data_IF_016444411947
#
_entry.id   IF_016444411947
#
_cell.length_a   1.000
_cell.length_b   1.000
_cell.length_c   1.000
_cell.angle_alpha   90.00
_cell.angle_beta   90.00
_cell.angle_gamma   90.00
#
_symmetry.space_group_name_H-M   'P 1'
#
loop_
_entity.id
_entity.type
_entity.pdbx_description
1 polymer ?
#
# COMPACT_ATOMS: atom_id res chain seq x y z
N UNK A 1 -4.80 17.76 -20.18
CA UNK A 1 -4.47 18.03 -18.49
C UNK A 1 -4.37 19.33 -18.13
N UNK A 2 -4.66 19.94 -17.54
CA UNK A 2 -5.14 21.74 -16.55
C UNK A 2 -4.53 21.68 -14.92
N UNK A 3 -4.29 22.69 -14.68
CA UNK A 3 -3.73 23.02 -13.55
C UNK A 3 -5.66 24.02 -12.59
N UNK A 4 -6.82 23.75 -13.30
CA UNK A 4 -7.19 24.56 -12.64
C UNK A 4 -7.16 25.90 -12.85
N UNK A 5 -6.30 26.83 -12.97
CA UNK A 5 -5.84 28.19 -13.22
C UNK A 5 -7.00 28.70 -14.44
N UNK A 6 -8.28 29.29 -13.91
CA UNK A 6 -9.18 30.00 -14.69
C UNK A 6 -8.38 31.18 -15.11
N UNK A 7 -8.52 31.55 -16.84
CA UNK A 7 -7.73 32.39 -17.64
C UNK A 7 -8.68 33.30 -17.75
N UNK A 8 -9.82 32.32 -18.31
CA UNK A 8 -10.83 33.67 -19.25
C UNK A 8 -12.03 33.25 -18.86
N UNK A 9 -12.89 34.28 -18.60
CA UNK A 9 -14.18 33.91 -18.35
C UNK A 9 -15.05 34.00 -20.20
N UNK A 10 -15.49 33.10 -20.38
CA UNK A 10 -16.38 33.38 -21.85
C UNK A 10 -17.75 33.20 -21.65
N UNK A 11 -18.53 33.12 -22.72
CA UNK A 11 -19.87 33.60 -22.75
C UNK A 11 -20.47 32.83 -23.69
N UNK A 12 -21.32 31.95 -23.39
CA UNK A 12 -22.08 30.99 -24.25
C UNK A 12 -22.61 31.68 -25.71
N UNK A 13 -22.27 31.62 -26.58
CA UNK A 13 -23.67 32.68 -27.53
C UNK A 13 -24.64 31.47 -28.30
N UNK A 14 -24.27 30.60 -28.80
CA UNK A 14 -24.96 29.21 -29.04
C UNK A 14 -24.91 27.90 -28.70
N UNK A 15 -26.42 27.17 -28.42
CA UNK A 15 -26.23 26.04 -28.07
C UNK A 15 -27.60 25.28 -29.39
N UNK A 16 -26.45 24.31 -30.00
CA UNK A 16 -27.72 23.72 -31.20
C UNK A 16 -27.21 22.49 -31.69
N UNK A 17 -28.69 21.65 -30.87
CA UNK A 17 -27.98 20.32 -30.64
C UNK A 17 -27.53 20.56 -29.82
N UNK A 18 -26.24 19.03 -30.19
CA UNK A 18 -24.72 19.18 -29.15
C UNK A 18 -23.59 19.92 -29.83
N UNK A 19 -23.80 20.74 -30.79
CA UNK A 19 -22.77 22.16 -31.11
C UNK A 19 -23.37 23.03 -30.32
N UNK A 20 -21.90 23.38 -29.12
CA UNK A 20 -21.86 24.54 -28.63
C UNK A 20 -21.08 25.65 -28.76
N UNK A 21 -21.29 26.85 -29.00
CA UNK A 21 -20.40 28.23 -29.07
C UNK A 21 -20.63 28.89 -28.14
N UNK A 22 -19.14 28.97 -27.54
CA UNK A 22 -18.09 30.16 -26.55
C UNK A 22 -17.71 31.19 -27.44
N UNK A 23 -18.17 32.31 -26.96
CA UNK A 23 -17.44 33.87 -27.34
C UNK A 23 -15.95 33.91 -26.10
N UNK A 24 -14.61 33.82 -26.49
CA UNK A 24 -13.64 33.93 -25.45
C UNK A 24 -12.29 34.22 -26.54
N UNK A 25 -12.39 35.50 -26.68
CA UNK A 25 -11.01 35.74 -27.31
C UNK A 25 -10.11 35.28 -27.12
N UNK A 26 -9.77 35.21 -26.04
CA UNK A 26 -8.07 35.47 -25.29
C UNK A 26 -8.19 33.37 -25.47
N UNK A 27 -8.56 32.92 -25.74
CA UNK A 27 -8.88 31.23 -25.38
C UNK A 27 -8.57 31.22 -27.30
N UNK A 28 -9.39 31.55 -27.92
CA UNK A 28 -9.94 31.94 -29.59
C UNK A 28 -8.68 32.02 -29.78
N UNK A 29 -7.67 32.89 -29.25
CA UNK A 29 -6.39 33.02 -30.08
C UNK A 29 -5.60 32.16 -30.06
N UNK A 30 -5.14 30.98 -28.84
CA UNK A 30 -4.41 30.53 -28.48
C UNK A 30 -4.71 29.03 -29.14
N UNK A 31 -5.61 28.59 -29.12
CA UNK A 31 -6.28 27.15 -29.03
C UNK A 31 -6.71 27.05 -30.96
N UNK A 32 -6.32 25.57 -31.42
CA UNK A 32 -6.36 25.43 -32.90
C UNK A 32 -7.47 24.36 -32.46
N UNK A 33 -8.43 23.72 -34.11
CA UNK A 33 -9.43 22.50 -33.94
C UNK A 33 -8.37 21.36 -33.49
N UNK A 34 -9.06 20.71 -32.96
CA UNK A 34 -8.61 19.29 -32.27
C UNK A 34 -8.04 19.44 -30.59
N UNK A 35 -7.66 20.95 -30.24
CA UNK A 35 -7.27 21.39 -29.26
C UNK A 35 -8.19 20.91 -27.99
N UNK A 36 -7.62 20.85 -26.71
CA UNK A 36 -8.46 20.66 -25.97
C UNK A 36 -8.98 22.03 -24.93
N UNK A 37 -9.77 22.23 -24.36
CA UNK A 37 -10.33 23.30 -23.26
C UNK A 37 -11.12 22.97 -22.47
N UNK A 38 -10.69 23.68 -21.24
CA UNK A 38 -11.27 23.20 -19.77
C UNK A 38 -12.68 24.21 -19.88
N UNK A 39 -13.81 23.88 -20.27
CA UNK A 39 -14.97 24.83 -19.57
C UNK A 39 -15.55 24.45 -18.42
N UNK A 40 -15.37 25.60 -17.72
CA UNK A 40 -16.13 24.68 -16.27
C UNK A 40 -16.31 23.35 -15.59
N UNK A 41 -14.89 23.34 -15.81
CA UNK A 41 -14.52 21.56 -15.30
C UNK A 41 -14.52 20.94 -16.52
N UNK A 42 -15.93 20.91 -17.44
CA UNK A 42 -15.30 19.86 -18.68
C UNK A 42 -14.53 20.34 -19.64
N UNK A 43 -13.43 18.77 -19.99
CA UNK A 43 -13.01 18.63 -21.28
C UNK A 43 -13.48 19.11 -22.34
N UNK A 44 -13.43 20.16 -23.26
CA UNK A 44 -14.12 19.77 -24.61
C UNK A 44 -13.05 19.78 -25.87
N UNK A 45 -13.14 19.25 -26.83
CA UNK A 45 -12.08 19.28 -28.03
C UNK A 45 -12.86 20.16 -28.86
N UNK A 46 -12.04 21.27 -29.38
CA UNK A 46 -12.41 22.22 -29.59
C UNK A 46 -12.38 22.06 -31.58
N UNK A 47 -13.43 22.11 -32.45
CA UNK A 47 -13.54 21.81 -33.73
C UNK A 47 -13.45 23.11 -34.52
N UNK A 48 -13.54 24.66 -34.67
CA UNK A 48 -13.91 25.10 -35.20
C UNK A 48 -13.59 26.61 -34.25
N UNK A 49 -12.87 27.43 -34.70
CA UNK A 49 -12.11 28.57 -33.99
C UNK A 49 -12.43 30.12 -35.05
N UNK A 50 -13.04 30.84 -34.50
CA UNK A 50 -13.55 32.01 -35.63
C UNK A 50 -14.26 33.22 -34.91
N UNK A 51 -13.93 34.77 -35.36
CA UNK A 51 -14.24 35.69 -34.72
C UNK A 51 -13.98 35.64 -33.31
N UNK A 52 -13.11 35.26 -32.84
CA UNK A 52 -13.08 35.21 -31.29
C UNK A 52 -13.70 34.39 -30.06
N UNK A 53 -14.56 33.04 -31.24
CA UNK A 53 -15.14 32.05 -30.73
C UNK A 53 -14.35 30.90 -30.81
N UNK A 54 -14.94 29.92 -29.70
CA UNK A 54 -14.58 28.72 -30.10
C UNK A 54 -16.22 27.48 -30.22
N UNK A 55 -15.95 26.58 -31.26
CA UNK A 55 -17.10 25.62 -31.38
C UNK A 55 -16.60 24.31 -31.09
N UNK A 56 -17.40 23.44 -29.99
CA UNK A 56 -17.13 22.20 -29.55
C UNK A 56 -18.30 21.09 -29.67
N UNK A 57 -18.60 20.32 -29.86
CA UNK A 57 -19.60 18.90 -29.79
C UNK A 57 -19.09 18.50 -28.55
N UNK A 58 -20.69 18.60 -27.87
CA UNK A 58 -20.80 17.92 -26.32
C UNK A 58 -21.68 17.07 -26.20
N UNK A 59 -21.38 15.61 -25.56
CA UNK A 59 -21.75 14.23 -25.69
C UNK A 59 -22.65 14.04 -24.89
N UNK A 60 -24.07 13.39 -25.32
CA UNK A 60 -24.92 13.43 -24.14
C UNK A 60 -24.55 12.71 -22.91
N UNK A 61 -23.62 12.13 -22.82
CA UNK A 61 -23.01 11.72 -21.31
C UNK A 61 -22.16 12.66 -20.60
N UNK A 62 -21.61 13.34 -21.39
CA UNK A 62 -21.26 14.72 -20.63
C UNK A 62 -22.25 15.77 -20.47
N UNK A 63 -23.49 16.04 -21.05
CA UNK A 63 -24.43 16.83 -21.04
C UNK A 63 -25.04 16.32 -19.63
N UNK A 64 -25.32 14.88 -19.30
CA UNK A 64 -25.96 14.02 -17.75
C UNK A 64 -25.29 14.34 -16.94
N UNK A 65 -24.16 14.29 -17.20
CA UNK A 65 -22.96 14.10 -15.78
C UNK A 65 -22.41 15.14 -15.36
N UNK A 66 -22.49 16.39 -16.20
CA UNK A 66 -22.15 17.87 -15.79
C UNK A 66 -23.39 18.88 -15.56
N UNK A 67 -22.75 20.27 -15.58
CA UNK A 67 -24.11 21.42 -15.66
C UNK A 67 -24.30 21.44 -17.00
N UNK A 68 -23.98 21.15 -17.98
CA UNK A 68 -24.35 21.04 -18.95
C UNK A 68 -25.46 21.01 -19.82
N UNK A 69 -26.30 19.96 -18.87
CA UNK A 69 -27.18 19.57 -19.52
C UNK A 69 -28.39 21.21 -19.23
N UNK A 70 -28.30 22.04 -18.56
CA UNK A 70 -28.95 23.62 -18.84
C UNK A 70 -27.65 24.81 -19.22
N UNK A 71 -26.95 24.40 -20.36
CA UNK A 71 -26.43 25.17 -21.04
C UNK A 71 -27.04 25.94 -21.97
N UNK A 72 -27.48 27.28 -21.94
CA UNK A 72 -28.15 28.19 -22.87
C UNK A 72 -26.69 29.34 -22.95
N UNK A 73 -27.40 30.24 -24.36
CA UNK A 73 -27.04 31.57 -24.73
C UNK A 73 -26.96 32.67 -23.18
N UNK A 74 -26.38 33.11 -23.26
CA UNK A 74 -25.70 34.27 -22.22
C UNK A 74 -25.23 33.37 -20.99
N UNK A 75 -25.37 32.33 -20.90
CA UNK A 75 -24.23 31.69 -19.99
C UNK A 75 -22.91 32.00 -20.06
N UNK A 76 -22.30 32.39 -18.75
CA UNK A 76 -20.89 32.58 -18.94
C UNK A 76 -19.90 31.71 -18.22
N UNK A 77 -19.00 31.08 -18.63
CA UNK A 77 -18.19 30.03 -18.16
C UNK A 77 -16.70 30.06 -18.20
N UNK A 78 -16.24 29.59 -17.03
CA UNK A 78 -14.39 29.68 -16.89
C UNK A 78 -14.11 28.54 -17.65
N UNK A 79 -12.73 29.35 -18.13
CA UNK A 79 -12.43 29.16 -19.37
C UNK A 79 -10.16 28.61 -18.81
N UNK A 80 -10.10 27.93 -19.30
CA UNK A 80 -8.57 27.32 -19.21
C UNK A 80 -8.27 26.66 -20.25
N UNK A 81 -7.22 26.94 -20.86
CA UNK A 81 -6.26 26.26 -22.29
C UNK A 81 -5.45 24.89 -21.37
N UNK A 82 -5.10 23.87 -22.40
CA UNK A 82 -4.33 22.94 -21.40
C UNK A 82 -3.47 23.13 -21.79
N UNK A 83 -2.53 22.92 -20.66
CA UNK A 83 -0.76 22.83 -20.18
C UNK A 83 -0.02 22.43 -21.26
N UNK A 84 0.71 22.69 -21.55
CA UNK A 84 2.07 22.26 -22.60
C UNK A 84 3.25 22.43 -21.54
N UNK A 85 3.94 21.90 -22.18
CA UNK A 85 5.41 21.07 -22.01
C UNK A 85 6.10 21.95 -21.62
N UNK A 86 6.53 22.58 -20.07
CA UNK A 86 7.63 23.23 -19.64
C UNK A 86 6.51 24.51 -18.55
N UNK A 87 5.21 24.38 -18.46
CA UNK A 87 4.25 25.25 -17.99
C UNK A 87 4.11 25.42 -16.27
N UNK A 88 3.90 26.28 -15.82
CA UNK A 88 4.64 25.72 -14.31
C UNK A 88 2.70 25.51 -13.72
N UNK A 89 3.25 24.08 -13.09
CA UNK A 89 1.65 23.28 -12.19
C UNK A 89 1.53 24.52 -11.17
N UNK A 90 0.71 25.42 -11.48
CA UNK A 90 0.01 26.74 -10.33
C UNK A 90 -1.21 25.98 -10.04
N UNK A 91 -1.58 25.09 -9.45
CA UNK A 91 -2.78 24.36 -9.08
C UNK A 91 -2.11 22.58 -8.90
N UNK A 92 -3.46 22.13 -8.74
CA UNK A 92 -3.67 20.63 -8.82
C UNK A 92 -3.62 20.02 -10.26
N UNK A 93 -3.77 18.56 -10.31
CA UNK A 93 -3.37 18.53 -12.14
C UNK A 93 -5.70 17.53 -12.25
N UNK A 94 -5.87 18.92 -12.68
CA UNK A 94 -7.42 18.76 -13.58
C UNK A 94 -7.11 18.20 -14.96
N UNK A 95 -8.25 17.20 -15.44
CA UNK A 95 -8.71 16.37 -15.89
C UNK A 95 -9.81 17.10 -17.29
N UNK A 96 -10.58 18.09 -16.43
CA UNK A 96 -11.68 18.41 -17.02
C UNK A 96 -12.61 17.01 -17.12
N UNK A 97 -12.51 15.94 -16.20
CA UNK A 97 -13.54 15.22 -16.15
C UNK A 97 -14.37 15.08 -15.01
N UNK A 98 -15.56 15.89 -15.14
CA UNK A 98 -16.23 15.75 -14.21
C UNK A 98 -16.95 14.30 -13.28
N UNK A 99 -16.61 14.33 -12.16
CA UNK A 99 -16.72 13.00 -11.25
C UNK A 99 -18.28 13.03 -10.61
N UNK A 100 -19.16 14.52 -10.46
CA UNK A 100 -20.17 14.69 -9.57
C UNK A 100 -20.67 16.19 -10.31
N UNK A 101 -21.43 16.95 -9.85
CA UNK A 101 -22.51 17.56 -9.82
C UNK A 101 -22.28 18.28 -8.40
N UNK A 102 -22.10 19.30 -7.97
CA UNK A 102 -22.38 19.43 -6.47
C UNK A 102 -23.37 20.62 -6.11
N UNK A 103 -24.00 20.77 -5.47
CA UNK A 103 -25.10 21.87 -5.38
C UNK A 103 -24.47 22.79 -3.99
N UNK A 104 -24.38 24.05 -4.15
CA UNK A 104 -24.24 25.12 -3.81
C UNK A 104 -25.07 25.66 -2.04
N UNK A 105 -25.15 25.15 -0.97
CA UNK A 105 -25.87 25.16 0.24
C UNK A 105 -25.91 26.33 0.92
N UNK A 106 -24.59 26.89 0.68
CA UNK A 106 -24.82 28.48 1.58
C UNK A 106 -22.93 29.02 0.92
N UNK A 107 -23.23 30.27 0.70
CA UNK A 107 -22.19 30.93 0.22
C UNK A 107 -21.80 32.45 1.16
N UNK A 108 -21.06 32.33 2.34
CA UNK A 108 -20.99 33.68 3.28
C UNK A 108 -19.69 34.15 3.16
N UNK A 109 -19.59 35.99 3.00
CA UNK A 109 -18.73 36.54 3.48
C UNK A 109 -17.79 36.00 4.61
N UNK A 110 -16.55 36.02 4.38
CA UNK A 110 -15.46 35.67 5.31
C UNK A 110 -14.20 36.24 5.07
N UNK A 111 -14.17 37.85 6.25
CA UNK A 111 -13.17 38.44 5.47
C UNK A 111 -13.11 38.85 4.51
N UNK A 112 -11.97 39.07 3.79
CA UNK A 112 -11.61 39.38 2.34
C UNK A 112 -11.91 38.62 1.37
N UNK A 113 -12.14 37.47 1.44
CA UNK A 113 -12.71 36.22 1.10
C UNK A 113 -14.42 35.44 1.05
N UNK A 114 -14.54 34.70 0.55
CA UNK A 114 -15.90 33.88 0.72
C UNK A 114 -15.84 32.72 1.03
N UNK A 115 -16.57 32.29 1.56
CA UNK A 115 -16.62 30.79 2.42
C UNK A 115 -18.33 30.11 1.48
N UNK A 116 -17.86 28.87 0.35
CA UNK A 116 -18.94 28.02 -0.36
C UNK A 116 -19.01 27.22 0.27
N UNK A 117 -19.98 26.44 0.52
CA UNK A 117 -20.58 25.04 1.53
C UNK A 117 -21.04 24.50 0.06
N UNK A 118 -20.64 23.18 -0.36
CA UNK A 118 -20.99 22.46 -1.72
C UNK A 118 -21.72 20.92 -1.24
N UNK A 119 -22.73 20.64 -1.05
CA UNK A 119 -23.00 19.48 -1.18
C UNK A 119 -23.40 18.63 -2.19
N UNK A 120 -22.13 17.58 -2.65
CA UNK A 120 -21.96 16.44 -3.13
C UNK A 120 -23.04 15.45 -3.22
N UNK A 121 -23.28 14.46 -4.36
CA UNK A 121 -23.60 13.25 -3.96
C UNK A 121 -23.16 12.48 -3.24
N UNK A 122 -23.46 12.02 -2.41
CA UNK A 122 -23.12 10.62 -0.79
C UNK A 122 -21.89 10.02 -1.55
N UNK A 123 -21.98 9.29 -2.99
CA UNK A 123 -20.55 8.53 -3.45
C UNK A 123 -19.36 9.27 -2.99
N UNK A 124 -19.70 10.74 -3.71
CA UNK A 124 -18.34 11.76 -4.52
C UNK A 124 -17.79 12.17 -2.77
N UNK A 125 -18.57 12.41 -1.72
CA UNK A 125 -18.12 13.05 -0.77
C UNK A 125 -16.53 11.89 0.14
N UNK A 126 -16.70 10.91 -0.05
CA UNK A 126 -14.87 10.02 0.42
C UNK A 126 -14.23 9.88 -0.47
N UNK A 127 -14.16 11.15 -1.91
CA UNK A 127 -13.20 11.38 -2.07
C UNK A 127 -12.36 12.33 -2.18
N UNK A 128 -12.87 13.59 -1.05
CA UNK A 128 -12.81 14.83 -0.43
C UNK A 128 -12.10 15.13 0.49
N UNK A 129 -11.04 15.30 0.38
CA UNK A 129 -9.93 15.38 1.79
C UNK A 129 -9.82 16.73 2.31
N UNK A 130 -9.94 16.54 3.68
CA UNK A 130 -10.04 18.16 4.29
C UNK A 130 -8.55 18.94 3.79
N UNK A 131 -8.25 19.85 3.37
CA UNK A 131 -6.74 20.31 3.10
C UNK A 131 -6.50 19.91 2.23
N UNK A 132 -7.29 19.01 1.22
CA UNK A 132 -6.68 18.87 0.01
C UNK A 132 -7.07 19.60 -1.19
N UNK A 133 -6.92 19.09 -2.68
CA UNK A 133 -7.20 19.77 -3.56
C UNK A 133 -8.69 19.62 -3.91
N UNK A 134 -9.52 19.79 -4.51
CA UNK A 134 -10.65 19.60 -5.44
C UNK A 134 -10.52 20.93 -6.56
N UNK A 135 -11.12 20.16 -7.66
CA UNK A 135 -11.47 21.08 -8.55
C UNK A 135 -13.02 21.62 -8.56
N UNK A 136 -13.28 23.25 -8.52
CA UNK A 136 -14.99 23.05 -8.92
C UNK A 136 -15.14 24.38 -9.75
N UNK A 137 -15.97 23.56 -10.46
CA UNK A 137 -16.30 24.46 -12.14
C UNK A 137 -14.50 24.84 -12.99
N UNK A 138 -14.10 23.34 -12.60
CA UNK A 138 -12.62 23.94 -13.62
C UNK A 138 -11.31 24.12 -12.62
N UNK A 139 -11.68 25.51 -11.47
CA UNK A 139 -11.39 26.38 -10.72
C UNK A 139 -11.08 25.27 -9.56
N UNK A 140 -9.16 25.37 -9.36
CA UNK A 140 -8.47 24.35 -8.38
C UNK A 140 -8.43 24.86 -7.09
N UNK A 141 -8.78 24.47 -6.03
CA UNK A 141 -9.41 24.92 -4.96
C UNK A 141 -8.64 24.05 -3.60
N UNK A 142 -8.42 24.50 -2.34
CA UNK A 142 -8.41 23.74 -1.31
C UNK A 142 -9.72 23.70 -0.59
N UNK A 143 -9.85 22.79 -0.02
CA UNK A 143 -11.22 22.15 0.48
C UNK A 143 -10.91 22.79 2.29
N UNK A 144 -11.70 23.49 2.53
CA UNK A 144 -11.23 24.33 3.89
C UNK A 144 -11.19 23.09 4.97
N UNK A 145 -12.52 22.78 5.06
CA UNK A 145 -13.21 21.42 5.81
C UNK A 145 -14.82 20.25 4.92
N UNK A 146 -14.40 19.34 5.22
CA UNK A 146 -15.45 18.22 5.55
C UNK A 146 -16.08 18.08 6.97
N UNK A 147 -17.51 18.22 6.28
CA UNK A 147 -18.53 17.66 7.73
C UNK A 147 -19.38 16.34 6.87
N UNK A 148 -20.08 16.22 7.56
CA UNK A 148 -20.96 14.52 7.43
C UNK A 148 -21.77 14.63 5.78
N UNK A 149 -22.48 15.70 5.34
CA UNK A 149 -23.16 15.87 4.04
C UNK A 149 -22.81 16.62 2.46
N UNK A 150 -21.32 17.66 3.51
CA UNK A 150 -20.54 18.29 2.61
C UNK A 150 -19.70 19.07 2.66
N UNK A 151 -18.99 20.02 2.07
CA UNK A 151 -17.30 20.32 2.25
C UNK A 151 -17.38 21.65 1.93
N UNK A 152 -16.55 22.64 2.26
CA UNK A 152 -16.63 24.01 2.35
C UNK A 152 -15.20 24.24 1.26
N UNK A 153 -15.19 25.52 0.72
CA UNK A 153 -13.79 25.70 -0.38
C UNK A 153 -14.06 27.55 0.63
N UNK A 154 -12.87 28.13 0.30
CA UNK A 154 -12.80 29.33 1.13
C UNK A 154 -12.47 29.98 -0.22
N UNK A 155 -12.97 30.94 -1.29
CA UNK A 155 -11.98 31.76 -2.11
C UNK A 155 -11.91 32.80 -1.41
N UNK A 156 -10.26 32.99 -1.84
CA UNK A 156 -9.76 34.41 -1.97
C UNK A 156 -10.01 35.26 -2.78
N UNK A 157 -9.52 37.05 -2.59
CA UNK A 157 -9.71 37.68 -3.50
C UNK A 157 -9.35 37.88 -4.79
N UNK A 158 -8.05 36.88 -5.04
CA UNK A 158 -7.54 36.68 -6.54
C UNK A 158 -8.84 35.46 -7.12
N UNK A 159 -9.09 34.42 -6.34
CA UNK A 159 -9.91 33.81 -7.18
C UNK A 159 -11.45 34.23 -7.55
N UNK A 160 -11.88 34.97 -6.36
CA UNK A 160 -13.32 35.87 -6.64
C UNK A 160 -13.07 37.06 -7.84
N UNK A 161 -12.05 37.32 -8.18
CA UNK A 161 -11.46 38.18 -9.21
C UNK A 161 -11.61 37.52 -10.58
N UNK A 162 -10.98 36.47 -10.44
CA UNK A 162 -10.61 35.35 -12.05
C UNK A 162 -11.59 34.17 -12.16
N UNK A 163 -12.82 34.31 -11.34
CA UNK A 163 -13.52 33.16 -11.29
C UNK A 163 -14.96 33.47 -11.20
N UNK A 164 -16.07 32.59 -11.64
CA UNK A 164 -17.46 33.13 -11.69
C UNK A 164 -18.08 32.32 -9.94
N UNK A 165 -16.47 31.70 -9.05
CA UNK A 165 -17.45 31.10 -7.94
C UNK A 165 -18.20 32.39 -7.33
N UNK A 166 -17.38 33.60 -6.74
CA UNK A 166 -18.30 34.89 -5.90
C UNK A 166 -19.29 34.83 -6.39
N UNK A 167 -19.83 34.72 -7.73
CA UNK A 167 -21.39 34.52 -8.07
C UNK A 167 -22.32 33.67 -7.56
N UNK A 168 -21.67 32.49 -6.94
CA UNK A 168 -22.27 31.73 -6.64
C UNK A 168 -23.48 32.16 -5.47
N UNK A 169 -24.76 31.21 -5.71
CA UNK A 169 -25.65 31.19 -4.66
C UNK A 169 -26.41 29.74 -3.77
N UNK A 170 -26.95 30.34 -3.27
CA UNK A 170 -27.26 28.78 -2.15
C UNK A 170 -28.93 28.38 -3.83
N UNK A 171 -28.07 27.15 -3.80
CA UNK A 171 -29.23 26.05 -4.89
C UNK A 171 -28.55 26.19 -6.21
N UNK A 172 -27.67 27.01 -6.81
CA UNK A 172 -26.57 27.07 -7.96
C UNK A 172 -25.78 25.49 -7.74
N UNK A 173 -25.64 25.04 -8.48
CA UNK A 173 -25.00 23.66 -9.30
C UNK A 173 -23.76 23.73 -10.06
N UNK A 174 -22.96 22.92 -9.66
CA UNK A 174 -21.29 22.99 -10.18
C UNK A 174 -20.72 21.81 -10.35
N UNK A 175 -19.94 21.99 -11.35
CA UNK A 175 -18.77 20.84 -11.41
C UNK A 175 -17.89 20.45 -10.54
N UNK A 176 -17.74 19.35 -10.52
CA UNK A 176 -16.92 18.68 -9.09
C UNK A 176 -15.73 17.89 -9.53
N UNK A 177 -14.47 17.54 -9.85
CA UNK A 177 -13.47 16.69 -10.04
C UNK A 177 -12.76 16.12 -9.15
N UNK A 178 -12.49 15.49 -8.24
CA UNK A 178 -11.50 15.16 -7.08
C UNK A 178 -10.40 15.16 -7.64
N UNK A 179 -9.28 15.43 -6.82
CA UNK A 179 -8.05 14.93 -7.07
C UNK A 179 -7.56 14.01 -7.28
N UNK A 180 -6.85 13.77 -8.42
CA UNK A 180 -6.21 12.73 -9.33
C UNK A 180 -5.37 11.41 -8.33
N UNK A 181 -4.65 12.27 -7.01
CA UNK A 181 -3.53 11.76 -6.39
C UNK A 181 -4.95 11.01 -4.72
N UNK A 182 -6.00 11.79 -4.66
CA UNK A 182 -7.04 11.02 -3.84
C UNK A 182 -7.76 10.19 -4.24
N UNK A 183 -8.19 9.91 -5.47
CA UNK A 183 -8.90 9.43 -6.21
C UNK A 183 -8.07 8.00 -6.74
N UNK A 184 -6.70 8.14 -7.06
CA UNK A 184 -6.05 6.95 -7.13
C UNK A 184 -5.43 6.04 -5.65
N UNK A 185 -5.10 7.12 -5.13
CA UNK A 185 -5.18 6.30 -3.56
C UNK A 185 -6.40 5.91 -3.31
N UNK A 186 -7.67 6.43 -3.36
CA UNK A 186 -8.61 5.21 -3.30
C UNK A 186 -8.59 4.94 -1.30
N UNK A 187 -8.87 6.24 -1.09
CA UNK A 187 -9.09 6.05 0.43
C UNK A 187 -8.94 4.35 0.48
N UNK A 188 -7.27 4.23 1.10
CA UNK A 188 -7.10 3.20 2.27
C UNK A 188 -7.57 3.74 3.60
N UNK A 189 -8.53 3.13 4.30
CA UNK A 189 -8.38 3.40 5.92
C UNK A 189 -7.41 3.34 6.46
N UNK A 190 -6.48 3.88 7.54
CA UNK A 190 -5.06 4.21 7.81
C UNK A 190 -5.11 2.51 8.16
N UNK A 191 -5.70 2.06 8.30
CA UNK A 191 -5.42 0.61 8.80
C UNK A 191 -4.87 -0.71 7.51
N UNK A 192 -6.16 -0.44 6.77
CA UNK A 192 -5.42 -0.81 5.17
C UNK A 192 -4.23 0.11 4.55
N UNK A 193 -4.18 0.72 4.54
CA UNK A 193 -3.02 1.83 4.23
C UNK A 193 -1.55 1.33 5.19
N UNK A 194 -1.67 0.80 5.89
CA UNK A 194 -0.97 0.06 7.05
C UNK A 194 -0.59 -1.45 6.73
N UNK A 195 -1.76 -2.13 6.50
CA UNK A 195 -1.81 -3.33 6.23
C UNK A 195 -0.74 -3.60 4.86
N UNK A 196 -1.26 -2.44 3.87
CA UNK A 196 -0.54 -2.97 2.31
C UNK A 196 1.11 -1.97 2.58
N UNK A 197 1.27 -1.68 3.32
CA UNK A 197 2.87 -0.65 3.93
C UNK A 197 3.28 -1.75 4.75
N UNK A 198 2.58 -3.05 5.70
CA UNK A 198 3.43 -3.95 5.89
C UNK A 198 3.27 -5.01 4.91
N UNK A 199 2.58 -5.43 4.32
CA UNK A 199 2.48 -6.58 2.96
C UNK A 199 3.78 -6.13 1.72
N UNK A 200 3.83 -4.73 1.94
CA UNK A 200 5.20 -4.27 0.88
C UNK A 200 6.65 -5.31 1.14
N UNK A 201 7.30 -5.65 0.35
CA UNK A 201 8.34 -6.84 0.46
C UNK A 201 9.39 -5.64 0.84
N UNK A 202 9.85 -5.42 2.15
CA UNK A 202 11.04 -5.60 2.45
C UNK A 202 12.13 -5.93 2.50
N UNK A 203 12.87 -5.86 1.72
CA UNK A 203 14.20 -6.24 1.11
C UNK A 203 15.52 -6.03 2.08
N UNK A 204 16.67 -6.79 2.86
CA UNK A 204 17.89 -6.06 3.28
C UNK A 204 17.52 -5.96 4.24
N UNK A 205 18.67 -5.29 5.55
CA UNK A 205 19.02 -5.08 6.75
C UNK A 205 17.85 -3.84 6.96
N UNK A 206 17.20 -4.07 7.92
CA UNK A 206 15.89 -3.66 8.44
C UNK A 206 16.56 -2.97 10.42
N UNK A 207 17.10 -2.42 10.59
CA UNK A 207 17.47 -2.19 11.78
C UNK A 207 16.07 -1.67 13.07
N UNK A 208 16.42 -1.84 14.19
CA UNK A 208 15.69 -1.70 15.61
C UNK A 208 14.44 -1.88 14.91
N UNK A 209 13.54 -1.50 16.24
CA UNK A 209 12.17 -1.59 16.58
C UNK A 209 10.85 -1.65 15.31
N UNK A 210 11.17 -0.98 13.90
CA UNK A 210 10.25 -0.71 13.13
C UNK A 210 10.70 -1.68 11.95
N UNK A 211 11.95 -2.24 11.99
CA UNK A 211 12.79 -3.34 11.46
C UNK A 211 12.19 -4.67 11.88
N UNK A 212 12.27 -5.03 13.20
CA UNK A 212 11.43 -6.37 13.72
C UNK A 212 9.76 -6.72 13.55
N UNK A 213 9.15 -5.11 13.41
CA UNK A 213 7.85 -5.13 13.24
C UNK A 213 7.50 -5.20 11.86
N UNK A 214 8.38 -4.92 10.59
CA UNK A 214 8.28 -5.65 9.53
C UNK A 214 8.30 -7.06 9.61
N UNK A 215 9.38 -7.58 9.74
CA UNK A 215 9.66 -9.24 9.57
C UNK A 215 8.38 -9.61 10.40
N UNK A 216 8.42 -9.13 11.42
CA UNK A 216 6.93 -10.45 12.43
C UNK A 216 6.30 -10.19 11.21
N UNK A 217 5.42 -8.94 10.62
CA UNK A 217 4.02 -9.30 9.75
C UNK A 217 4.86 -9.89 7.89
N UNK A 218 5.78 -10.45 7.82
CA UNK A 218 5.99 -10.90 6.60
C UNK A 218 6.04 -12.01 7.12
N UNK A 219 6.77 -12.76 8.34
CA UNK A 219 6.64 -14.11 9.10
C UNK A 219 5.20 -14.44 9.01
N UNK A 220 4.42 -13.80 9.90
CA UNK A 220 2.75 -13.76 9.84
C UNK A 220 1.70 -14.23 8.38
N UNK A 221 2.60 -13.05 7.47
CA UNK A 221 2.18 -13.23 6.11
C UNK A 221 2.31 -14.85 5.78
N UNK A 222 3.27 -15.68 5.78
CA UNK A 222 4.20 -16.78 5.38
C UNK A 222 5.18 -16.78 4.39
N UNK A 223 5.94 -15.48 4.90
CA UNK A 223 6.86 -15.08 4.00
C UNK A 223 8.26 -15.87 4.92
N UNK A 224 9.69 -15.43 5.18
CA UNK A 224 10.81 -16.04 5.21
C UNK A 224 11.44 -14.80 5.77
N UNK A 225 11.90 -14.30 6.86
CA UNK A 225 12.74 -13.57 7.32
C UNK A 225 14.52 -14.08 7.33
N UNK A 226 15.38 -13.56 6.95
CA UNK A 226 16.51 -13.70 7.80
C UNK A 226 17.09 -13.19 9.18
N UNK A 227 17.51 -13.69 9.82
CA UNK A 227 18.04 -13.69 11.17
C UNK A 227 19.37 -13.54 11.95
N UNK A 228 19.87 -12.88 11.84
CA UNK A 228 21.61 -12.59 11.62
C UNK A 228 21.97 -12.41 13.58
N UNK A 229 22.89 -13.01 13.88
CA UNK A 229 23.35 -13.36 15.09
C UNK A 229 24.73 -13.12 15.19
N UNK A 230 25.40 -11.98 15.23
CA UNK A 230 26.59 -11.39 15.11
C UNK A 230 27.66 -11.47 16.42
N UNK A 231 26.98 -11.66 17.48
CA UNK A 231 27.67 -12.25 18.89
C UNK A 231 28.08 -13.38 19.07
N UNK A 232 27.28 -14.11 18.53
CA UNK A 232 27.43 -15.34 19.09
C UNK A 232 28.36 -16.62 18.21
N UNK A 233 27.21 -17.07 16.77
CA UNK A 233 27.94 -17.98 16.02
C UNK A 233 28.44 -17.03 14.64
N UNK A 234 27.99 -15.34 14.65
CA UNK A 234 28.60 -14.81 13.31
C UNK A 234 27.90 -15.22 12.36
N UNK A 235 26.36 -15.95 12.52
CA UNK A 235 26.03 -16.42 11.00
C UNK A 235 24.32 -16.08 10.94
N UNK A 236 23.76 -16.09 9.70
CA UNK A 236 22.36 -15.80 9.68
C UNK A 236 21.57 -16.84 9.17
N UNK A 237 20.21 -17.09 9.77
CA UNK A 237 19.33 -18.09 9.62
C UNK A 237 18.33 -17.51 8.37
N UNK A 238 17.87 -18.33 8.06
CA UNK A 238 16.18 -18.20 7.13
C UNK A 238 15.25 -18.71 8.11
N UNK A 239 14.38 -17.93 8.61
CA UNK A 239 13.05 -18.43 9.75
C UNK A 239 11.80 -18.23 8.74
N UNK A 240 11.31 -19.37 9.36
CA UNK A 240 9.19 -19.62 8.38
C UNK A 240 9.10 -19.71 10.34
N UNK A 241 7.84 -19.95 9.81
CA UNK A 241 6.98 -20.61 10.70
C UNK A 241 5.89 -21.43 10.06
N UNK A 242 6.39 -22.50 11.22
CA UNK A 242 6.27 -23.68 11.50
C UNK A 242 4.80 -24.25 11.16
N UNK A 243 3.68 -23.90 11.41
CA UNK A 243 2.03 -23.89 11.33
C UNK A 243 1.93 -23.47 9.84
N UNK A 244 2.47 -22.93 9.44
CA UNK A 244 2.39 -22.33 7.55
C UNK A 244 2.84 -23.14 6.45
N UNK A 245 3.88 -23.56 7.18
CA UNK A 245 5.18 -24.54 6.12
C UNK A 245 4.67 -24.50 5.07
N UNK A 246 4.97 -24.02 3.87
CA UNK A 246 4.75 -24.54 2.50
C UNK A 246 5.84 -25.52 1.55
N UNK A 247 5.67 -26.49 1.00
CA UNK A 247 6.41 -26.98 0.50
C UNK A 247 7.64 -26.25 -0.41
N UNK A 248 7.77 -25.13 -1.07
CA UNK A 248 7.98 -24.63 -1.40
C UNK A 248 8.87 -23.47 -0.66
N UNK A 249 8.63 -23.27 0.28
CA UNK A 249 9.04 -22.49 1.32
C UNK A 249 10.48 -23.48 1.63
N UNK A 250 10.02 -24.66 2.03
CA UNK A 250 11.19 -25.62 2.38
C UNK A 250 11.85 -26.00 1.48
N UNK A 251 11.74 -25.88 -0.35
CA UNK A 251 12.76 -26.19 -1.50
C UNK A 251 13.63 -25.17 -1.32
N UNK A 252 13.38 -23.41 -0.92
CA UNK A 252 14.05 -22.42 -1.22
C UNK A 252 14.87 -22.89 0.34
N UNK A 253 14.83 -23.31 1.22
CA UNK A 253 15.71 -23.65 2.52
C UNK A 253 16.70 -24.07 1.80
N UNK A 254 16.54 -25.60 0.86
CA UNK A 254 17.12 -26.92 0.57
C UNK A 254 18.33 -26.54 -0.71
N UNK A 255 17.49 -25.05 -1.61
CA UNK A 255 18.47 -25.05 -3.01
C UNK A 255 18.80 -23.65 -2.96
N UNK A 256 18.62 -22.79 -2.14
CA UNK A 256 19.18 -21.26 -2.01
C UNK A 256 19.50 -20.74 -0.56
N UNK A 257 19.33 -21.10 0.56
CA UNK A 257 19.91 -21.09 2.00
C UNK A 257 20.90 -22.09 2.29
N UNK A 258 20.84 -23.55 1.90
CA UNK A 258 21.43 -24.40 1.62
C UNK A 258 22.34 -24.98 2.65
N UNK A 259 21.62 -24.13 4.19
CA UNK A 259 22.58 -25.11 5.60
C UNK A 259 21.63 -26.08 5.30
N UNK A 260 21.30 -26.56 7.22
CA UNK A 260 20.49 -27.65 7.83
C UNK A 260 19.41 -26.98 8.12
N UNK A 261 17.95 -27.37 7.67
CA UNK A 261 16.60 -26.91 8.41
C UNK A 261 16.46 -27.75 9.28
N UNK A 262 16.57 -26.69 10.61
CA UNK A 262 15.92 -27.26 11.96
C UNK A 262 14.71 -26.92 12.23
N UNK A 263 14.37 -27.62 13.20
CA UNK A 263 12.71 -27.05 13.80
C UNK A 263 13.05 -26.45 15.42
N UNK A 264 13.12 -25.32 15.45
CA UNK A 264 12.99 -24.54 17.01
C UNK A 264 11.60 -24.61 17.19
N UNK A 265 11.20 -25.38 18.31
CA UNK A 265 10.33 -26.02 19.18
C UNK A 265 10.18 -25.00 20.75
N UNK A 266 9.51 -24.72 20.96
CA UNK A 266 9.11 -23.93 22.25
C UNK A 266 9.19 -24.95 23.13
N UNK A 267 9.27 -24.67 24.89
CA UNK A 267 9.54 -25.45 25.86
C UNK A 267 7.93 -26.30 25.87
N UNK A 268 8.16 -27.03 26.04
CA UNK A 268 6.89 -28.29 26.57
C UNK A 268 6.23 -28.90 25.08
N UNK A 269 7.04 -28.66 23.90
CA UNK A 269 5.91 -29.21 22.68
C UNK A 269 6.42 -30.03 22.46
N UNK A 270 8.20 -30.69 22.56
CA UNK A 270 8.53 -31.57 22.14
C UNK A 270 8.19 -33.10 23.78
N UNK A 271 8.28 -32.35 24.62
CA UNK A 271 7.74 -33.22 26.05
C UNK A 271 6.68 -33.69 26.20
N UNK A 272 5.64 -32.78 25.35
CA UNK A 272 4.23 -33.90 25.22
C UNK A 272 4.06 -34.44 23.99
N UNK A 273 4.68 -34.26 23.11
CA UNK A 273 5.29 -35.20 21.65
C UNK A 273 6.23 -36.53 22.03
N UNK A 274 6.84 -36.20 23.47
CA UNK A 274 7.49 -37.40 23.67
C UNK A 274 8.49 -38.21 22.38
N UNK A 275 9.04 -36.28 22.21
CA UNK A 275 10.68 -36.69 21.46
C UNK A 275 11.52 -36.26 21.94
N UNK A 276 12.38 -36.99 22.49
CA UNK A 276 13.64 -37.50 22.94
C UNK A 276 15.09 -36.49 23.33
N UNK A 277 15.32 -35.74 23.71
CA UNK A 277 16.86 -35.14 23.72
C UNK A 277 17.84 -36.06 22.84
N UNK A 278 18.50 -36.03 21.66
CA UNK A 278 19.54 -37.01 21.32
C UNK A 278 20.73 -36.96 22.62
N UNK A 279 21.12 -38.54 22.79
CA UNK A 279 21.77 -38.85 24.04
C UNK A 279 23.06 -37.78 23.56
N UNK A 280 24.06 -37.35 24.29
CA UNK A 280 25.57 -36.63 24.23
C UNK A 280 25.47 -35.40 25.44
N UNK A 281 26.32 -34.73 25.32
CA UNK A 281 26.72 -33.34 25.22
C UNK A 281 26.70 -31.94 25.02
N UNK A 282 25.87 -32.50 23.87
CA UNK A 282 25.47 -31.58 22.86
C UNK A 282 26.83 -31.01 21.91
N UNK A 283 26.62 -29.07 21.58
CA UNK A 283 27.75 -28.81 20.58
C UNK A 283 27.97 -27.79 21.31
N UNK A 284 28.81 -27.13 21.21
CA UNK A 284 30.07 -25.87 21.48
C UNK A 284 29.05 -24.71 21.69
N UNK A 285 27.60 -24.42 21.07
CA UNK A 285 26.89 -23.73 20.94
C UNK A 285 25.41 -24.25 22.25
N UNK A 286 25.63 -24.85 22.86
CA UNK A 286 24.60 -25.08 23.90
C UNK A 286 23.37 -25.61 23.34
N UNK A 287 23.25 -25.56 21.97
CA UNK A 287 22.18 -26.42 20.86
C UNK A 287 21.66 -27.47 21.54
N UNK A 288 19.94 -27.78 21.51
CA UNK A 288 19.47 -28.98 22.05
C UNK A 288 18.84 -29.69 21.16
N UNK A 289 19.43 -30.48 20.21
CA UNK A 289 18.50 -31.52 19.30
C UNK A 289 18.04 -32.51 19.99
N UNK A 290 16.94 -32.74 19.01
CA UNK A 290 16.22 -33.51 19.75
C UNK A 290 15.98 -34.75 18.68
N UNK A 291 15.39 -36.29 18.63
CA UNK A 291 15.30 -37.23 17.44
C UNK A 291 14.53 -36.85 16.62
N UNK A 292 15.48 -36.74 15.14
CA UNK A 292 14.72 -36.52 14.30
C UNK A 292 13.38 -37.24 14.06
N UNK A 293 12.31 -36.65 13.20
CA UNK A 293 11.06 -36.75 13.07
C UNK A 293 10.88 -37.08 11.87
N UNK A 294 10.06 -37.83 11.31
CA UNK A 294 9.17 -38.22 10.25
C UNK A 294 7.50 -38.08 10.89
N UNK A 295 6.38 -37.44 9.73
CA UNK A 295 5.11 -37.16 10.23
C UNK A 295 5.07 -39.24 9.39
N UNK A 296 4.18 -40.01 10.51
CA UNK A 296 3.79 -41.25 10.16
C UNK A 296 2.76 -41.01 9.06
N UNK A 297 1.72 -40.36 9.26
CA UNK A 297 0.92 -40.52 7.85
C UNK A 297 1.05 -40.83 6.50
N UNK A 298 2.51 -40.04 6.22
CA UNK A 298 3.50 -39.78 4.66
C UNK A 298 3.21 -41.30 4.47
N UNK A 299 3.03 -41.32 2.91
CA UNK A 299 3.26 -42.66 2.09
C UNK A 299 4.56 -42.67 1.51
N UNK A 300 5.76 -41.45 1.47
CA UNK A 300 7.10 -41.72 0.96
C UNK A 300 8.55 -41.42 1.99
N UNK A 301 9.39 -41.22 1.64
CA UNK A 301 10.60 -41.74 2.10
C UNK A 301 10.69 -40.78 3.87
N UNK A 302 10.17 -39.61 3.92
CA UNK A 302 9.94 -38.30 5.02
C UNK A 302 11.01 -37.32 4.39
N UNK A 303 12.03 -37.84 3.27
CA UNK A 303 12.91 -36.46 2.92
C UNK A 303 12.44 -35.49 1.87
N UNK A 304 11.75 -35.13 1.28
CA UNK A 304 10.92 -34.40 0.31
C UNK A 304 10.51 -33.21 0.99
N UNK A 305 10.90 -32.37 0.32
CA UNK A 305 10.54 -30.77 0.84
C UNK A 305 9.23 -30.51 1.18
N UNK A 306 8.04 -31.36 0.33
CA UNK A 306 6.68 -31.16 0.96
C UNK A 306 6.43 -32.35 2.02
N UNK A 307 7.01 -33.86 1.96
CA UNK A 307 7.05 -34.10 3.41
C UNK A 307 8.05 -33.54 4.53
N UNK A 308 8.82 -33.27 4.53
CA UNK A 308 9.40 -32.72 5.60
C UNK A 308 8.47 -31.39 5.86
N UNK A 309 7.80 -29.95 5.14
CA UNK A 309 6.79 -29.21 4.97
C UNK A 309 5.62 -30.00 6.25
N UNK A 310 5.41 -30.64 5.55
CA UNK A 310 4.00 -31.37 6.20
C UNK A 310 4.48 -32.27 7.88
N UNK A 311 5.59 -32.51 8.18
CA UNK A 311 6.04 -33.02 9.46
C UNK A 311 6.03 -32.27 10.32
N UNK A 312 6.93 -30.63 9.67
CA UNK A 312 7.41 -29.56 10.20
C UNK A 312 5.41 -29.49 11.25
N UNK A 313 4.38 -29.01 10.03
CA UNK A 313 3.15 -28.36 10.42
C UNK A 313 2.25 -29.36 11.35
N UNK A 314 2.63 -30.52 11.12
CA UNK A 314 2.43 -31.31 12.48
C UNK A 314 2.47 -31.23 13.70
N UNK A 315 4.68 -30.93 13.97
CA UNK A 315 4.91 -30.83 14.55
C UNK A 315 4.51 -29.18 15.55
N UNK A 316 4.06 -28.27 14.17
CA UNK A 316 3.26 -26.93 15.02
C UNK A 316 1.94 -27.11 15.37
N UNK A 317 0.93 -28.27 15.44
CA UNK A 317 -0.06 -28.45 15.77
C UNK A 317 -0.30 -28.78 17.07
N UNK A 318 -1.22 -28.21 17.58
CA UNK A 318 -1.51 -28.58 19.06
C UNK A 318 -1.92 -29.47 19.26
N UNK A 319 -2.87 -30.11 18.44
CA UNK A 319 -3.34 -31.23 18.11
C UNK A 319 -2.57 -32.46 18.25
N UNK A 320 -1.24 -32.20 17.85
CA UNK A 320 -0.60 -33.69 17.32
C UNK A 320 0.06 -33.70 18.95
N UNK A 321 -0.22 -35.79 18.26
CA UNK A 321 0.29 -36.71 19.31
C UNK A 321 1.63 -37.37 18.86
N UNK A 322 2.21 -38.26 20.20
CA UNK A 322 3.16 -39.09 19.93
C UNK A 322 3.09 -39.97 18.91
N UNK A 323 2.41 -40.31 18.56
CA UNK A 323 2.06 -41.62 17.30
C UNK A 323 1.98 -40.56 15.99
N UNK A 324 1.93 -39.56 15.88
CA UNK A 324 1.81 -39.04 14.78
C UNK A 324 3.33 -39.16 13.99
N UNK A 325 4.56 -39.27 14.81
CA UNK A 325 5.96 -39.16 14.39
C UNK A 325 6.58 -40.71 14.54
N UNK A 326 7.53 -40.89 13.50
CA UNK A 326 8.49 -41.95 13.25
C UNK A 326 9.38 -41.45 13.99
N UNK A 327 10.66 -42.62 14.61
CA UNK A 327 11.85 -42.07 15.52
C UNK A 327 12.58 -43.07 14.25
N UNK A 328 14.00 -42.92 13.98
CA UNK A 328 14.23 -41.56 13.48
C UNK A 328 13.52 -41.11 12.25
N UNK A 329 14.09 -39.79 11.84
CA UNK A 329 13.26 -39.23 10.66
C UNK A 329 14.17 -38.35 9.79
N UNK A 330 13.62 -37.22 9.23
CA UNK A 330 14.23 -35.82 8.80
C UNK A 330 14.42 -34.65 8.80
N UNK A 331 13.50 -34.64 9.92
CA UNK A 331 13.17 -33.48 10.13
C UNK A 331 13.62 -33.54 11.47
N UNK A 332 14.59 -32.22 12.12
CA UNK A 332 15.85 -32.12 13.04
C UNK A 332 14.92 -31.13 14.34
N UNK A 333 14.12 -31.37 15.51
CA UNK A 333 13.78 -30.47 16.20
C UNK A 333 14.44 -29.98 17.25
N UNK A 334 14.06 -28.69 17.74
CA UNK A 334 15.52 -28.12 18.40
C UNK A 334 14.77 -27.63 19.71
N UNK A 335 14.89 -28.03 20.85
CA UNK A 335 14.07 -27.45 22.03
C UNK A 335 14.71 -25.59 22.57
N UNK A 336 13.96 -24.97 22.29
CA UNK A 336 14.29 -23.52 23.29
C UNK A 336 14.66 -23.26 24.52
N UNK A 337 15.14 -23.01 24.89
CA UNK A 337 14.90 -22.46 26.44
C UNK A 337 14.22 -21.94 27.42
N UNK A 338 13.13 -22.46 28.27
CA UNK A 338 12.82 -21.58 28.93
C UNK A 338 12.45 -20.42 29.34
N UNK A 339 13.32 -19.55 29.41
CA UNK A 339 13.49 -18.41 29.31
C UNK A 339 14.12 -17.64 27.78
N UNK A 340 13.63 -18.34 27.12
CA UNK A 340 13.96 -17.47 25.64
C UNK A 340 15.26 -16.80 25.23
N UNK A 341 14.64 -15.76 24.30
CA UNK A 341 15.92 -15.05 23.84
C UNK A 341 17.06 -14.17 25.38
N UNK A 342 16.13 -14.05 26.76
CA UNK A 342 16.81 -13.61 27.74
C UNK A 342 17.79 -14.39 28.17
N UNK A 343 17.30 -15.88 28.13
CA UNK A 343 18.20 -16.88 28.42
C UNK A 343 19.26 -17.50 27.37
N UNK A 344 19.18 -17.20 26.42
CA UNK A 344 20.19 -17.65 25.09
C UNK A 344 19.70 -17.08 24.42
N UNK A 345 20.84 -16.06 23.35
CA UNK A 345 20.55 -15.49 22.19
C UNK A 345 20.90 -16.29 20.98
N UNK A 346 20.34 -17.31 20.84
CA UNK A 346 20.64 -18.14 19.65
C UNK A 346 19.43 -18.27 19.01
N UNK A 347 19.25 -18.57 17.34
CA UNK A 347 18.94 -18.63 16.30
C UNK A 347 17.17 -19.52 16.74
N UNK A 348 17.25 -20.74 17.49
CA UNK A 348 16.20 -21.02 18.23
C UNK A 348 15.37 -20.17 18.78
N UNK A 349 15.87 -19.67 19.96
CA UNK A 349 15.34 -18.35 20.78
C UNK A 349 14.63 -17.56 19.90
N UNK A 350 15.33 -17.20 18.76
CA UNK A 350 14.97 -16.43 17.93
C UNK A 350 14.00 -16.16 16.96
N UNK A 351 13.58 -18.03 16.61
CA UNK A 351 12.97 -18.11 15.84
C UNK A 351 11.21 -18.33 16.66
N UNK A 352 11.31 -18.96 17.68
CA UNK A 352 10.29 -19.01 18.56
C UNK A 352 9.38 -18.04 19.07
N UNK A 353 10.70 -17.00 19.59
CA UNK A 353 10.44 -15.50 19.54
C UNK A 353 9.16 -14.91 18.42
N UNK A 354 10.25 -15.11 17.06
CA UNK A 354 9.49 -14.28 15.87
C UNK A 354 8.07 -15.44 15.56
N UNK A 355 7.77 -16.53 15.77
CA UNK A 355 6.62 -17.16 15.45
C UNK A 355 5.88 -16.69 16.59
N UNK A 356 5.89 -17.03 17.88
CA UNK A 356 4.94 -15.85 18.93
C UNK A 356 4.80 -14.46 18.63
N UNK A 357 5.64 -13.24 17.78
CA UNK A 357 5.73 -12.22 17.91
C UNK A 357 4.18 -12.42 16.43
N UNK A 358 4.38 -13.33 15.79
CA UNK A 358 3.85 -13.29 14.49
C UNK A 358 2.14 -13.94 15.01
N UNK A 359 1.79 -14.58 15.67
CA UNK A 359 0.47 -14.98 16.34
C UNK A 359 0.73 -16.31 15.50
N UNK A 360 1.32 -16.90 15.34
CA UNK A 360 1.56 -18.31 15.05
C UNK A 360 1.65 -19.39 16.16
N UNK A 361 1.81 -20.72 15.69
CA UNK A 361 2.25 -21.35 16.73
C UNK A 361 3.77 -21.63 17.11
N UNK A 362 4.31 -21.44 18.43
CA UNK A 362 5.58 -21.50 18.56
C UNK A 362 6.52 -22.32 17.94
N UNK A 363 6.66 -22.89 17.07
CA UNK A 363 7.38 -23.83 16.43
C UNK A 363 7.66 -23.41 15.07
N UNK A 364 9.10 -22.96 14.69
CA UNK A 364 9.28 -22.30 13.44
C UNK A 364 10.40 -23.51 12.93
N UNK A 365 10.90 -22.75 11.60
CA UNK A 365 11.95 -23.72 10.88
C UNK A 365 12.52 -22.34 10.59
N UNK A 366 14.53 -23.16 10.79
CA UNK A 366 15.34 -21.93 10.55
C UNK A 366 16.49 -22.82 9.97
N UNK A 367 17.12 -22.24 9.46
CA UNK A 367 18.20 -22.82 8.20
C UNK A 367 19.24 -22.22 8.12
N UNK A 368 20.34 -22.21 8.31
CA UNK A 368 21.94 -21.56 7.79
C UNK A 368 22.08 -20.76 6.39
N UNK A 369 22.11 -20.03 6.32
CA UNK A 369 22.77 -19.37 5.02
C UNK A 369 23.99 -19.91 4.51
N UNK A 370 24.31 -20.50 3.58
CA UNK A 370 25.78 -21.04 3.19
C UNK A 370 25.63 -20.50 1.53
N UNK A 371 26.99 -20.21 1.48
CA UNK A 371 27.94 -19.74 0.21
C UNK A 371 27.53 -20.90 -0.96
N UNK A 372 27.59 -20.52 -1.92
CA UNK A 372 27.53 -21.39 -2.99
C UNK A 372 28.73 -21.96 -2.81
N UNK A 373 29.76 -21.96 -2.51
CA UNK A 373 31.23 -22.27 -2.32
C UNK A 373 31.49 -23.55 -1.13
N UNK A 374 30.38 -23.56 -0.20
CA UNK A 374 30.28 -24.26 1.59
C UNK A 374 30.69 -23.65 2.47
N UNK A 375 31.35 -21.82 2.03
CA UNK A 375 31.70 -21.41 3.36
C UNK A 375 30.16 -20.70 3.96
N UNK A 376 30.48 -20.47 5.38
CA UNK A 376 28.98 -20.02 5.83
C UNK A 376 28.94 -18.21 5.73
N UNK A 377 27.63 -17.12 5.00
CA UNK A 377 27.49 -16.55 5.12
C UNK A 377 28.01 -15.26 5.51
N UNK A 378 28.56 -14.25 5.59
CA UNK A 378 29.16 -13.45 6.29
C UNK A 378 28.09 -11.96 6.40
N UNK A 379 28.15 -11.04 6.88
CA UNK A 379 27.06 -9.87 6.97
C UNK A 379 26.78 -9.40 5.80
N UNK A 380 28.04 -9.23 4.77
CA UNK A 380 27.54 -9.03 3.43
C UNK A 380 27.06 -9.56 2.25
N UNK A 381 27.25 -11.05 2.88
CA UNK A 381 26.74 -11.87 1.55
C UNK A 381 24.93 -12.08 2.17
N UNK A 382 24.73 -12.30 3.55
CA UNK A 382 23.46 -12.22 3.84
C UNK A 382 22.58 -10.96 3.62
N UNK A 383 23.45 -9.40 3.69
CA UNK A 383 22.64 -8.88 3.16
C UNK A 383 22.38 -8.64 1.08
N UNK A 384 23.31 -8.89 0.55
CA UNK A 384 22.88 -9.65 -0.66
C UNK A 384 22.27 -10.55 -0.68
N UNK A 385 22.17 -11.69 -0.14
CA UNK A 385 20.82 -12.76 -0.09
C UNK A 385 19.88 -11.79 -0.16
N UNK A 386 19.33 -11.59 1.23
CA UNK A 386 18.17 -10.68 1.58
C UNK A 386 17.96 -10.10 0.10
N UNK A 387 18.15 -8.84 0.13
CA UNK A 387 18.00 -8.48 -1.35
C UNK A 387 17.60 -9.21 -2.46
N UNK A 388 18.35 -9.94 -2.62
CA UNK A 388 18.06 -10.69 -3.82
C UNK A 388 16.77 -11.70 -3.80
N UNK A 389 16.72 -11.77 -2.49
CA UNK A 389 15.12 -12.95 -1.95
C UNK A 389 13.93 -12.19 -1.86
N UNK A 390 14.22 -11.05 -1.80
CA UNK A 390 13.19 -10.54 -0.95
C UNK A 390 12.72 -10.41 0.44
N UNK A 391 13.63 -11.06 1.07
CA UNK A 391 13.58 -10.96 2.67
C UNK A 391 13.79 -9.73 3.93
N UNK A 392 13.26 -9.59 4.31
CA UNK A 392 13.99 -9.08 5.06
C UNK A 392 14.93 -9.15 6.28
N UNK A 393 16.18 -8.45 6.99
CA UNK A 393 17.12 -9.44 7.47
C UNK A 393 17.25 -8.03 8.68
N UNK A 394 17.38 -8.89 9.73
CA UNK A 394 17.28 -8.32 11.27
C UNK A 394 18.24 -8.66 12.25
N UNK A 395 18.67 -8.16 13.04
CA UNK A 395 19.40 -8.73 14.19
C UNK A 395 18.87 -9.30 15.48
N UNK A 396 19.24 -10.85 15.81
CA UNK A 396 18.66 -11.12 17.09
C UNK A 396 18.36 -9.73 18.49
N UNK A 397 19.93 -8.65 18.57
CA UNK A 397 20.04 -7.89 19.31
C UNK A 397 18.63 -6.96 19.36
N UNK A 398 18.17 -6.90 17.79
CA UNK A 398 16.79 -5.56 17.65
C UNK A 398 15.51 -6.55 18.26
N UNK A 399 16.03 -7.86 17.91
CA UNK A 399 14.14 -8.75 18.37
C UNK A 399 14.75 -8.59 19.92
N UNK A 400 15.62 -9.00 20.98
CA UNK A 400 15.77 -8.97 22.14
C UNK A 400 15.34 -7.23 22.53
N UNK A 401 15.63 -6.43 22.11
CA UNK A 401 15.18 -5.45 22.36
C UNK A 401 14.00 -4.58 22.40
N UNK A 402 12.91 -5.39 21.23
CA UNK A 402 11.98 -5.27 20.75
C UNK A 402 10.71 -5.87 22.02
N UNK A 403 11.19 -7.37 22.02
CA UNK A 403 10.36 -8.07 23.26
C UNK A 403 10.32 -7.61 24.77
#
# INVERSE_FOLDING_TARGET
>A
MFTGRIEEIGVVETVRGDRVTVRAPASAARIRPGGSLNVSGVCVTVEDVADGAFTATVSAETRRRSTFDDLAAGRAVALEPALTLGDPLDGHLVQGHVDAVGKVTAAEQQGAGRRVWIRPPTRFLPRVAAKGSIAVDGASLTVAEVVKDRFSVVLVPATLAATRLGELEAGDRVNLESDVVARLAGRPDTATLARAVRALPWAGHLPGRAGVDKAVAQLAAGGGVVVWDGDREAEGDVVFAGAIMRPESFTFLLTQVCGHPTVPCAPGVLDRLEIDPIPGEGDRHGTRPHVPVDLAAGTGTGVSAAERAATVRRLADPGAAPADFLRPGHVFPLAARPGGLAERGGHTEATVAMCVAAATSPVGVCCEVMNPDGTMAGPADLEAAALRWGLPLVDVADLRAWL
#
